data_IF_380617185905
#
_entry.id   IF_380617185905
#
_cell.length_a   1.000
_cell.length_b   1.000
_cell.length_c   1.000
_cell.angle_alpha   90.00
_cell.angle_beta   90.00
_cell.angle_gamma   90.00
#
_symmetry.space_group_name_H-M   'P 1'
#
loop_
_entity.id
_entity.type
_entity.pdbx_description
1 polymer ?
#
# COMPACT_ATOMS: atom_id res chain seq x y z
N UNK A 1 17.07 21.60 16.70
CA UNK A 1 15.47 21.89 16.22
C UNK A 1 14.58 21.01 16.15
N UNK A 2 13.86 21.02 17.26
CA UNK A 2 12.93 19.91 16.91
C UNK A 2 11.42 20.42 15.82
N UNK A 3 11.07 19.90 15.13
CA UNK A 3 9.98 20.05 14.43
C UNK A 3 8.79 18.86 14.81
N UNK A 4 7.28 19.03 14.84
CA UNK A 4 6.41 18.34 14.96
C UNK A 4 5.04 18.56 14.23
N UNK A 5 4.45 17.01 14.00
CA UNK A 5 3.72 17.11 13.18
C UNK A 5 2.52 17.09 13.84
N UNK A 6 0.92 17.71 13.76
CA UNK A 6 -0.26 17.43 14.17
C UNK A 6 -1.22 16.81 12.97
N UNK A 7 -1.54 15.80 12.76
CA UNK A 7 -2.67 14.73 12.42
C UNK A 7 -4.44 14.93 12.67
N UNK A 8 -4.75 16.11 12.78
CA UNK A 8 -6.37 16.11 12.94
C UNK A 8 -6.81 14.63 12.06
N UNK A 9 -7.10 13.80 12.95
CA UNK A 9 -8.48 12.84 12.56
C UNK A 9 -8.65 11.99 12.95
N UNK A 10 -9.86 12.99 13.54
CA UNK A 10 -11.29 13.03 14.56
C UNK A 10 -12.44 13.29 13.87
N UNK A 11 -11.97 13.31 12.41
CA UNK A 11 -13.99 13.75 11.63
C UNK A 11 -14.23 12.48 11.98
N UNK A 12 -16.00 12.85 12.13
CA UNK A 12 -17.07 11.45 11.54
C UNK A 12 -16.75 10.78 9.75
N UNK A 13 -16.35 12.06 9.11
CA UNK A 13 -16.23 11.32 7.09
C UNK A 13 -17.93 11.09 6.78
N UNK A 14 -18.36 11.48 7.34
CA UNK A 14 -20.11 11.80 6.99
C UNK A 14 -20.47 11.82 5.18
N UNK A 15 -19.53 12.81 5.18
CA UNK A 15 -19.75 12.99 3.39
C UNK A 15 -18.81 11.87 2.45
N UNK A 16 -18.48 10.97 2.93
CA UNK A 16 -17.84 9.68 2.32
C UNK A 16 -18.59 8.57 2.11
N UNK A 17 -19.69 8.12 2.74
CA UNK A 17 -20.68 7.46 2.59
C UNK A 17 -20.06 5.93 3.26
N UNK A 18 -19.40 5.96 3.66
CA UNK A 18 -18.57 4.90 4.53
C UNK A 18 -18.94 4.26 5.99
N UNK A 19 -19.33 3.13 6.53
CA UNK A 19 -19.45 2.94 7.69
C UNK A 19 -17.94 3.04 8.79
N UNK A 20 -17.04 2.87 8.59
CA UNK A 20 -15.73 3.65 9.15
C UNK A 20 -15.36 5.11 8.85
N UNK A 21 -15.11 5.94 9.89
CA UNK A 21 -14.63 7.09 9.33
C UNK A 21 -13.64 7.01 8.47
N UNK A 22 -13.46 8.36 7.45
CA UNK A 22 -12.67 7.82 5.91
C UNK A 22 -10.97 8.06 6.14
N UNK A 23 -10.56 8.41 7.46
CA UNK A 23 -9.35 7.85 7.70
C UNK A 23 -8.40 6.92 8.10
N UNK A 24 -9.76 5.72 8.06
CA UNK A 24 -9.47 4.56 8.32
C UNK A 24 -9.74 3.53 7.54
N UNK A 25 -10.24 3.99 6.75
CA UNK A 25 -10.46 3.20 5.28
C UNK A 25 -9.02 2.77 4.58
N UNK A 26 -9.22 1.55 4.19
CA UNK A 26 -7.93 1.09 3.37
C UNK A 26 -8.16 1.32 2.09
N UNK A 27 -6.80 2.00 1.88
CA UNK A 27 -6.38 2.07 -0.07
C UNK A 27 -5.30 1.17 0.22
N UNK A 28 -5.86 -0.21 -0.73
CA UNK A 28 -4.96 -1.36 -0.90
C UNK A 28 -4.34 -1.64 0.26
N UNK A 29 -5.35 -2.11 1.29
CA UNK A 29 -4.92 -2.75 2.25
C UNK A 29 -4.01 -1.93 3.36
N UNK A 30 -3.97 -0.39 3.23
CA UNK A 30 -3.45 0.30 3.92
C UNK A 30 -4.12 1.43 4.11
N UNK A 31 -4.45 2.08 5.62
CA UNK A 31 -5.51 2.68 6.24
C UNK A 31 -5.02 4.12 5.80
N UNK A 32 -5.80 5.26 5.39
CA UNK A 32 -5.42 6.47 5.22
C UNK A 32 -4.52 6.87 6.14
N UNK A 33 -5.07 7.29 7.05
CA UNK A 33 -4.20 7.62 8.82
C UNK A 33 -3.19 7.18 8.14
N UNK A 34 -2.67 6.17 8.36
CA UNK A 34 -1.37 5.20 8.26
C UNK A 34 -0.44 5.94 7.02
N UNK A 35 -1.20 5.93 5.61
CA UNK A 35 -0.73 6.61 4.67
C UNK A 35 -0.38 8.54 5.22
N UNK A 36 -1.29 8.86 5.54
CA UNK A 36 -0.81 10.22 6.00
C UNK A 36 0.44 10.44 6.66
N UNK A 37 0.42 9.49 7.80
CA UNK A 37 0.95 9.99 8.89
C UNK A 37 3.01 9.55 8.13
N UNK A 38 2.88 8.13 7.46
CA UNK A 38 4.33 7.84 6.83
C UNK A 38 5.52 8.61 6.28
N UNK A 39 5.04 9.89 5.41
CA UNK A 39 5.98 10.67 5.15
C UNK A 39 6.24 11.78 5.91
N UNK A 40 5.48 11.78 7.06
CA UNK A 40 6.13 12.76 8.12
C UNK A 40 7.40 11.86 8.85
N UNK A 41 7.30 10.64 9.35
CA UNK A 41 8.48 9.91 10.10
C UNK A 41 9.80 9.78 8.98
N UNK A 42 9.53 9.98 7.87
CA UNK A 42 10.52 9.87 6.84
C UNK A 42 11.67 11.17 6.44
N UNK A 43 10.73 12.32 7.02
CA UNK A 43 11.72 13.32 7.19
C UNK A 43 12.02 13.75 9.06
N UNK A 44 13.53 13.84 8.47
CA UNK A 44 14.13 13.65 9.81
C UNK A 44 14.53 14.75 10.76
N UNK A 45 13.68 15.85 10.70
CA UNK A 45 13.19 17.20 11.75
C UNK A 45 12.39 17.19 12.53
N UNK A 46 11.16 15.81 11.93
CA UNK A 46 10.09 15.59 12.55
C UNK A 46 10.36 14.71 13.48
N UNK A 47 10.22 15.37 14.96
CA UNK A 47 10.86 14.73 16.61
C UNK A 47 9.50 13.47 16.57
N UNK A 48 8.29 14.15 16.71
CA UNK A 48 6.90 13.67 16.99
C UNK A 48 6.34 14.05 15.99
N UNK A 49 5.10 12.93 15.90
CA UNK A 49 3.72 12.91 15.15
C UNK A 49 2.44 13.21 16.00
N UNK A 50 1.78 13.46 16.32
CA UNK A 50 0.20 13.58 17.09
C UNK A 50 -0.60 13.42 16.04
N UNK A 51 -1.37 12.14 16.04
CA UNK A 51 -2.53 11.61 15.87
C UNK A 51 -3.79 12.08 16.46
N UNK A 52 -4.91 12.61 16.33
CA UNK A 52 -6.32 13.09 17.19
C UNK A 52 -7.16 12.47 16.31
N UNK A 53 -7.54 11.47 16.98
CA UNK A 53 -8.81 10.32 16.59
C UNK A 53 -10.08 10.49 17.52
N UNK A 54 -10.86 10.03 17.20
CA UNK A 54 -12.13 9.87 17.61
C UNK A 54 -12.23 9.28 19.06
N UNK A 55 -12.64 9.75 20.31
CA UNK A 55 -12.29 8.63 21.23
C UNK A 55 -12.64 7.36 21.32
N UNK A 56 -13.86 6.96 21.19
CA UNK A 56 -14.12 5.58 20.72
C UNK A 56 -13.73 4.65 19.62
N UNK A 57 -12.55 5.78 19.21
CA UNK A 57 -11.96 4.78 17.68
C UNK A 57 -10.15 4.82 17.87
N UNK A 58 -10.01 5.27 19.63
CA UNK A 58 -8.45 5.25 19.89
C UNK A 58 -7.62 3.94 20.04
N UNK A 59 -8.41 2.69 20.26
CA UNK A 59 -7.88 1.33 20.16
C UNK A 59 -7.69 0.73 18.97
N UNK A 60 -8.90 1.23 17.80
CA UNK A 60 -8.53 1.21 16.59
C UNK A 60 -7.42 2.02 15.85
N UNK A 61 -7.24 2.51 15.98
CA UNK A 61 -5.69 3.74 15.52
C UNK A 61 -4.57 2.66 15.89
N UNK A 62 -4.99 2.67 17.48
CA UNK A 62 -3.12 2.09 17.98
C UNK A 62 -3.13 0.75 17.77
N UNK A 63 -4.17 -0.26 17.29
CA UNK A 63 -3.97 -1.90 16.65
C UNK A 63 -3.32 -1.32 15.10
N UNK A 64 -3.96 -0.63 14.39
CA UNK A 64 -3.54 -0.05 12.89
C UNK A 64 -1.60 0.72 13.55
N UNK A 65 -1.43 1.12 14.26
CA UNK A 65 -0.42 1.86 14.06
C UNK A 65 0.93 0.80 14.43
N UNK A 66 0.12 -0.28 15.24
CA UNK A 66 1.08 -1.51 15.67
C UNK A 66 1.00 -2.77 14.53
N UNK A 67 0.03 -2.37 13.44
CA UNK A 67 0.23 -3.34 11.87
C UNK A 67 1.21 -3.03 11.52
N UNK A 68 0.99 -1.16 11.21
CA UNK A 68 2.03 -0.77 9.94
C UNK A 68 3.24 0.06 10.34
N UNK A 69 3.69 0.08 11.59
CA UNK A 69 4.76 0.92 12.40
C UNK A 69 5.53 -0.10 12.88
N UNK A 70 6.85 -0.30 13.08
CA UNK A 70 7.69 -0.83 13.76
C UNK A 70 8.06 -0.41 15.40
N UNK A 71 8.52 -1.07 16.38
CA UNK A 71 8.30 -0.24 17.36
C UNK A 71 9.27 0.68 17.43
N UNK A 72 10.06 1.07 17.25
CA UNK A 72 10.92 2.23 17.02
C UNK A 72 10.29 3.54 15.83
N UNK A 73 9.61 3.10 15.49
CA UNK A 73 8.86 4.46 14.60
C UNK A 73 7.53 4.77 15.58
N UNK A 74 6.70 3.80 16.36
CA UNK A 74 5.56 4.24 17.41
C UNK A 74 6.10 4.81 18.74
N UNK A 75 7.35 4.99 18.94
CA UNK A 75 7.75 5.76 19.67
C UNK A 75 7.79 7.18 19.54
N UNK A 76 7.63 7.74 18.16
CA UNK A 76 7.56 9.19 17.52
C UNK A 76 6.16 9.29 17.13
N UNK A 77 4.83 8.55 17.59
CA UNK A 77 3.47 8.60 17.32
C UNK A 77 2.79 8.44 18.50
N UNK A 78 1.99 9.95 18.71
CA UNK A 78 1.84 9.93 20.04
C UNK A 78 -0.33 10.23 19.35
N UNK A 79 -1.18 9.43 20.24
CA UNK A 79 -2.48 9.28 19.77
C UNK A 79 -3.42 9.64 20.93
N UNK A 80 -4.32 10.61 20.48
CA UNK A 80 -4.94 11.34 21.45
C UNK A 80 -6.03 11.76 21.19
N UNK A 81 -7.25 11.72 21.89
CA UNK A 81 -8.84 12.17 21.15
C UNK A 81 -8.81 13.71 20.95
N UNK A 82 -9.33 13.76 19.53
CA UNK A 82 -9.82 15.09 19.15
C UNK A 82 -11.14 15.75 19.48
N UNK A 83 -10.91 16.39 19.60
CA UNK A 83 -12.52 17.63 19.70
C UNK A 83 -13.32 17.94 18.64
N UNK A 84 -14.58 18.07 18.92
CA UNK A 84 -15.85 18.00 17.99
C UNK A 84 -15.47 18.96 16.81
N UNK A 85 -14.44 19.63 16.60
CA UNK A 85 -14.28 20.42 15.34
C UNK A 85 -12.64 20.39 14.89
N UNK A 86 -12.74 20.32 13.74
CA UNK A 86 -10.90 19.98 13.29
C UNK A 86 -10.02 21.14 14.18
N UNK A 87 -10.69 22.26 14.63
CA UNK A 87 -9.68 23.70 14.63
C UNK A 87 -9.40 22.91 16.32
N UNK A 88 -10.65 22.13 17.29
CA UNK A 88 -10.67 21.66 18.86
C UNK A 88 -9.33 20.52 18.61
N UNK A 89 -9.60 19.78 17.70
CA UNK A 89 -8.91 18.92 17.52
C UNK A 89 -7.09 19.24 17.22
N UNK A 90 -7.19 19.80 16.52
CA UNK A 90 -5.55 20.88 16.50
C UNK A 90 -4.94 21.29 17.54
N UNK A 91 -6.27 22.20 18.44
CA UNK A 91 -5.65 22.57 19.37
C UNK A 91 -5.22 21.71 20.49
N UNK A 92 -5.80 20.37 20.80
CA UNK A 92 -5.68 19.36 21.52
C UNK A 92 -4.21 18.26 21.11
N UNK A 93 -3.99 18.35 19.72
CA UNK A 93 -2.94 18.16 19.36
C UNK A 93 -1.50 18.70 19.89
N UNK A 94 -1.86 20.41 19.55
CA UNK A 94 -0.91 21.17 20.12
C UNK A 94 -0.57 21.04 21.47
N UNK A 95 -1.35 20.95 22.33
CA UNK A 95 -1.46 20.52 23.88
C UNK A 95 -0.07 19.44 24.32
N UNK A 96 -0.02 18.54 23.11
CA UNK A 96 0.07 17.56 23.43
C UNK A 96 1.84 16.85 22.95
N UNK A 97 1.90 18.28 22.39
CA UNK A 97 3.52 18.45 21.60
C UNK A 97 4.35 18.33 22.80
N UNK A 98 6.13 18.14 22.64
CA UNK A 98 6.91 18.36 23.59
C UNK A 98 7.13 20.13 23.74
N UNK A 99 7.42 20.25 24.81
CA UNK A 99 7.84 21.52 24.95
C UNK A 99 8.69 22.18 24.36
N UNK A 100 9.69 21.63 23.86
CA UNK A 100 11.25 21.73 22.87
C UNK A 100 10.46 21.66 21.82
N UNK A 101 9.20 21.65 20.62
CA UNK A 101 9.09 21.65 19.95
C UNK A 101 9.14 23.45 19.31
N UNK A 102 9.84 23.62 18.26
CA UNK A 102 10.31 25.04 17.39
C UNK A 102 8.65 24.97 16.19
N UNK A 103 8.78 24.65 15.76
CA UNK A 103 8.08 24.47 14.07
C UNK A 103 6.95 23.21 14.80
N UNK A 104 5.46 23.32 14.30
CA UNK A 104 4.43 22.58 14.01
C UNK A 104 3.69 22.49 12.71
N UNK A 105 3.75 21.48 11.86
CA UNK A 105 3.05 21.27 11.01
C UNK A 105 1.86 20.56 10.73
N UNK A 106 0.67 21.08 10.54
CA UNK A 106 -0.46 20.36 11.09
C UNK A 106 -1.12 20.20 9.57
N UNK A 107 -1.34 18.62 9.34
CA UNK A 107 -1.96 18.04 8.09
C UNK A 107 -3.24 16.91 8.29
N UNK A 108 -3.83 17.11 7.41
CA UNK A 108 -5.09 16.67 7.01
C UNK A 108 -4.90 15.38 6.89
N UNK A 109 -5.32 14.26 8.48
CA UNK A 109 -5.22 13.12 7.72
C UNK A 109 -6.27 12.28 6.30
N UNK A 110 -6.32 13.20 6.06
CA UNK A 110 -7.24 12.82 5.19
C UNK A 110 -6.64 13.02 3.84
N UNK A 111 -5.64 13.43 3.38
CA UNK A 111 -4.35 13.47 2.81
C UNK A 111 -3.45 12.65 2.46
N UNK A 112 -3.82 11.24 2.02
CA UNK A 112 -2.66 10.74 2.05
C UNK A 112 -1.55 10.42 1.14
N UNK A 113 -1.40 11.50 0.40
CA UNK A 113 -0.57 11.48 -0.94
C UNK A 113 0.71 12.83 -0.19
N UNK A 114 0.78 13.18 0.36
CA UNK A 114 1.72 14.05 0.81
C UNK A 114 3.19 13.60 0.54
N UNK A 115 3.89 14.04 0.26
CA UNK A 115 5.43 13.73 -0.08
C UNK A 115 6.23 14.30 0.97
N UNK A 116 7.31 13.92 1.32
CA UNK A 116 8.31 14.21 2.30
C UNK A 116 9.13 16.14 1.86
N UNK A 117 9.49 16.00 1.05
CA UNK A 117 9.63 16.90 -0.12
C UNK A 117 8.63 18.71 -0.45
N UNK A 118 6.97 17.91 0.51
CA UNK A 118 6.25 18.91 0.34
C UNK A 118 6.42 19.30 2.11
N UNK A 119 6.06 18.03 2.97
CA UNK A 119 7.22 18.36 4.34
C UNK A 119 7.97 19.42 4.60
N UNK A 120 9.33 19.47 3.63
CA UNK A 120 10.56 20.00 3.78
C UNK A 120 10.02 21.49 3.76
N UNK A 121 10.04 21.71 2.25
CA UNK A 121 9.37 22.66 1.83
C UNK A 121 8.69 23.99 2.58
N UNK A 122 7.56 22.69 3.52
CA UNK A 122 6.69 23.59 4.38
C UNK A 122 7.38 24.34 5.69
N UNK A 123 8.38 23.09 6.04
CA UNK A 123 8.93 23.63 7.19
C UNK A 123 10.21 24.42 6.86
N UNK A 124 10.45 24.27 5.85
CA UNK A 124 11.43 25.53 5.88
C UNK A 124 11.08 26.81 5.52
N UNK A 125 9.48 27.03 4.84
CA UNK A 125 8.94 28.20 4.72
C UNK A 125 8.42 28.83 6.30
N UNK A 126 8.33 28.06 7.15
CA UNK A 126 8.34 28.40 8.59
C UNK A 126 9.07 29.25 9.49
N UNK A 127 10.58 28.67 9.02
CA UNK A 127 11.69 28.59 9.09
C UNK A 127 11.69 29.85 9.28
N UNK A 128 11.77 30.15 7.83
CA UNK A 128 12.78 31.66 7.10
C UNK A 128 11.56 32.66 7.58
N UNK A 129 9.63 32.44 7.39
CA UNK A 129 8.76 33.66 6.79
C UNK A 129 7.75 33.43 8.47
N UNK A 130 8.10 32.31 9.35
CA UNK A 130 7.24 32.57 10.32
C UNK A 130 6.26 31.30 10.16
N UNK A 131 5.67 31.16 9.43
CA UNK A 131 4.42 30.54 8.64
C UNK A 131 4.35 30.17 7.46
N UNK A 132 3.77 29.12 6.92
CA UNK A 132 4.08 28.38 5.65
C UNK A 132 2.78 27.94 5.20
N UNK A 133 2.23 27.15 3.76
CA UNK A 133 1.02 26.67 3.63
C UNK A 133 1.68 25.93 2.28
N UNK A 134 1.30 24.86 2.30
CA UNK A 134 1.14 24.03 1.12
C UNK A 134 0.04 24.75 0.53
N UNK A 135 0.08 24.83 -1.23
CA UNK A 135 -1.27 25.24 -2.10
C UNK A 135 -0.77 24.79 -3.52
N UNK A 136 -1.93 24.72 -4.14
CA UNK A 136 -1.74 24.89 -5.58
C UNK A 136 -2.48 25.87 -6.36
N UNK A 137 -2.13 26.24 -7.74
CA UNK A 137 -2.64 27.32 -8.50
C UNK A 137 -3.90 26.89 -8.85
N UNK A 138 -4.75 27.83 -9.06
CA UNK A 138 -6.42 27.49 -9.36
C UNK A 138 -6.34 27.33 -10.81
N UNK A 139 -6.61 25.71 -11.31
CA UNK A 139 -6.01 25.92 -12.68
C UNK A 139 -7.71 26.63 -13.17
N UNK A 140 -9.28 26.16 -13.01
CA UNK A 140 -10.26 26.16 -13.69
C UNK A 140 -10.94 27.61 -12.90
N UNK A 141 -11.73 27.80 -14.07
CA UNK A 141 -12.62 28.91 -14.38
C UNK A 141 -13.87 28.97 -12.36
N UNK A 142 -13.78 29.81 -12.05
CA UNK A 142 -14.01 29.82 -11.45
C UNK A 142 -15.47 30.61 -11.11
N UNK A 143 -16.87 30.27 -10.52
CA UNK A 143 -17.45 30.80 -10.52
C UNK A 143 -18.02 31.46 -9.41
N UNK A 144 -18.83 32.64 -8.92
CA UNK A 144 -19.10 32.77 -7.80
C UNK A 144 -20.83 32.69 -7.95
N UNK A 145 -21.40 32.08 -6.97
CA UNK A 145 -22.72 31.62 -7.22
C UNK A 145 -23.28 32.98 -6.71
N UNK A 146 -24.56 32.87 -6.88
CA UNK A 146 -25.91 33.79 -6.92
C UNK A 146 -27.01 33.03 -6.26
N UNK A 147 -28.14 34.25 -6.02
CA UNK A 147 -29.09 33.26 -6.04
C UNK A 147 -29.88 32.20 -6.67
N UNK A 148 -30.61 31.24 -6.50
CA UNK A 148 -31.25 30.43 -7.55
C UNK A 148 -30.39 29.23 -7.70
N UNK A 149 -28.90 29.11 -7.51
CA UNK A 149 -27.35 28.57 -8.22
C UNK A 149 -27.41 29.37 -9.31
N UNK A 150 -27.38 30.12 -9.65
CA UNK A 150 -27.19 31.32 -11.19
C UNK A 150 -25.68 31.46 -10.42
N UNK A 151 -25.52 31.62 -11.62
CA UNK A 151 -23.66 31.96 -11.85
C UNK A 151 -23.92 33.67 -11.75
N UNK A 152 -23.50 33.77 -11.16
CA UNK A 152 -23.25 35.82 -10.35
C UNK A 152 -22.01 36.15 -11.12
N UNK A 153 -21.13 35.86 -10.98
CA UNK A 153 -19.92 36.33 -11.68
C UNK A 153 -18.41 35.46 -12.24
N UNK A 154 -17.90 35.71 -13.08
CA UNK A 154 -16.64 35.00 -12.94
C UNK A 154 -15.55 35.87 -12.17
N UNK A 155 -14.68 34.68 -10.99
CA UNK A 155 -14.32 35.15 -10.51
C UNK A 155 -12.73 35.00 -11.35
N UNK A 156 -11.62 36.28 -11.51
CA UNK A 156 -10.24 35.98 -12.31
C UNK A 156 -9.63 35.38 -11.05
N UNK A 157 -8.91 33.54 -11.90
CA UNK A 157 -8.43 32.70 -11.07
C UNK A 157 -6.55 33.79 -10.89
N UNK A 158 -6.16 34.44 -11.16
CA UNK A 158 -4.75 35.08 -11.53
C UNK A 158 -4.90 35.20 -9.98
N UNK A 159 -3.69 34.46 -9.22
CA UNK A 159 -3.31 34.79 -8.15
C UNK A 159 -3.76 34.19 -6.89
N UNK A 160 -4.61 33.19 -7.16
CA UNK A 160 -5.79 32.64 -6.39
C UNK A 160 -4.95 30.90 -6.20
N UNK A 161 -5.19 30.45 -5.24
CA UNK A 161 -4.22 29.51 -4.91
C UNK A 161 -5.63 28.73 -4.23
N UNK A 162 -5.69 27.01 -3.83
CA UNK A 162 -6.43 25.88 -3.63
C UNK A 162 -5.14 25.42 -2.25
N UNK A 163 -5.63 26.01 -1.04
CA UNK A 163 -5.02 25.62 0.17
C UNK A 163 -4.92 24.46 0.38
N UNK A 164 -3.43 23.60 0.39
CA UNK A 164 -3.91 22.59 0.93
C UNK A 164 -3.10 22.36 2.59
N UNK A 165 -2.58 21.00 3.02
CA UNK A 165 -2.06 21.17 4.35
C UNK A 165 -0.66 19.72 3.56
N UNK A 166 0.75 19.93 4.47
CA UNK A 166 0.99 20.33 5.57
C UNK A 166 0.64 21.98 5.53
N UNK A 167 0.44 22.83 6.78
CA UNK A 167 0.62 23.95 7.14
C UNK A 167 1.42 23.91 8.26
N UNK A 168 2.61 24.75 7.81
CA UNK A 168 3.43 24.87 9.10
C UNK A 168 3.73 26.18 10.04
N UNK A 169 3.88 26.17 11.26
CA UNK A 169 4.55 27.78 11.82
C UNK A 169 5.01 27.33 12.87
N UNK A 170 6.03 28.20 13.23
CA UNK A 170 7.16 28.36 14.56
C UNK A 170 5.19 27.99 15.55
N UNK A 171 5.58 27.05 16.77
CA UNK A 171 4.24 27.10 17.47
C UNK A 171 3.86 28.01 18.09
N UNK A 172 5.02 29.31 18.84
CA UNK A 172 4.70 30.05 19.02
C UNK A 172 3.44 31.42 18.50
N UNK A 173 4.02 31.33 17.30
CA UNK A 173 2.69 32.19 16.63
C UNK A 173 1.81 31.37 16.39
N UNK A 174 1.45 30.17 16.12
CA UNK A 174 0.33 29.53 16.17
C UNK A 174 -0.38 29.90 17.38
N UNK A 175 0.14 29.48 18.58
CA UNK A 175 -0.24 29.77 19.54
C UNK A 175 -1.25 30.88 20.00
N UNK A 176 -0.22 32.16 19.77
CA UNK A 176 -1.04 33.41 19.68
C UNK A 176 -2.00 33.60 19.07
N UNK A 177 -2.35 33.27 17.52
CA UNK A 177 -3.40 32.62 16.85
C UNK A 177 -5.05 32.28 17.30
N UNK A 178 -4.39 31.49 17.76
CA UNK A 178 -5.46 30.07 18.50
C UNK A 178 -6.04 31.16 19.81
N UNK A 179 -4.62 31.72 20.41
CA UNK A 179 -6.10 32.80 22.06
C UNK A 179 -6.22 33.89 21.42
N UNK A 180 -6.19 34.61 20.38
CA UNK A 180 -6.62 35.74 19.48
C UNK A 180 -8.22 35.13 19.17
N UNK A 181 -8.34 34.00 18.11
CA UNK A 181 -9.60 33.55 17.57
C UNK A 181 -10.73 33.42 18.66
N UNK A 182 -9.92 32.60 20.07
CA UNK A 182 -10.80 32.09 20.99
C UNK A 182 -11.51 33.89 21.54
N UNK A 183 -10.55 35.21 21.68
CA UNK A 183 -10.96 36.12 22.20
C UNK A 183 -11.96 36.86 21.49
N UNK A 184 -11.57 36.00 20.46
CA UNK A 184 -12.70 37.39 18.99
C UNK A 184 -13.62 36.00 18.57
N UNK A 185 -13.92 34.70 19.36
CA UNK A 185 -14.70 33.95 19.40
C UNK A 185 -14.70 33.90 17.23
N UNK A 186 -13.63 34.20 16.96
CA UNK A 186 -13.25 33.48 15.39
C UNK A 186 -12.97 31.90 15.12
N UNK A 187 -13.46 31.46 14.16
CA UNK A 187 -13.72 29.87 13.71
C UNK A 187 -12.37 29.95 12.39
N UNK A 188 -11.40 29.67 12.43
CA UNK A 188 -10.50 29.41 10.82
C UNK A 188 -10.76 27.92 10.47
N UNK A 189 -11.23 28.24 9.19
CA UNK A 189 -11.28 27.02 8.46
C UNK A 189 -10.28 25.42 8.22
N UNK A 190 -8.85 26.81 8.63
CA UNK A 190 -7.55 26.05 8.68
C UNK A 190 -6.56 27.07 9.51
N UNK A 191 -5.44 26.38 9.68
CA UNK A 191 -4.21 27.61 10.28
C UNK A 191 -3.69 28.38 9.81
N UNK A 192 -3.88 28.46 8.57
CA UNK A 192 -3.33 30.12 8.00
C UNK A 192 -4.66 30.67 8.12
N UNK A 193 -5.52 30.68 7.58
CA UNK A 193 -6.91 31.66 8.58
C UNK A 193 -6.87 31.97 9.55
N UNK A 194 -6.40 31.82 10.52
CA UNK A 194 -6.29 31.97 11.93
C UNK A 194 -4.87 32.73 12.31
N UNK A 195 -3.97 32.22 11.75
CA UNK A 195 -2.74 33.23 12.05
C UNK A 195 -2.91 34.60 10.66
N UNK A 196 -3.57 34.67 9.69
CA UNK A 196 -4.40 35.96 8.99
C UNK A 196 -4.73 36.46 9.84
N UNK A 197 -6.01 36.18 10.57
CA UNK A 197 -6.33 36.89 11.54
C UNK A 197 -6.35 37.47 12.76
N UNK A 198 -5.04 37.29 12.85
CA UNK A 198 -4.05 37.26 14.21
C UNK A 198 -3.16 38.35 13.76
N UNK A 199 -3.13 38.56 11.98
CA UNK A 199 -1.97 39.22 11.13
C UNK A 199 -0.46 38.98 10.61
N UNK A 200 -0.98 37.44 11.33
CA UNK A 200 0.63 36.94 10.83
C UNK A 200 0.86 36.38 9.73
N UNK A 201 1.32 36.57 8.60
CA UNK A 201 2.00 36.76 7.32
C UNK A 201 2.15 34.86 7.36
N UNK A 202 1.57 34.82 6.14
CA UNK A 202 1.75 33.12 5.52
C UNK A 202 1.74 32.82 4.39
N UNK A 203 3.50 32.51 4.12
CA UNK A 203 3.99 32.13 2.84
C UNK A 203 3.48 31.21 2.00
N UNK A 204 2.81 30.88 0.64
CA UNK A 204 2.56 30.08 0.09
C UNK A 204 4.10 29.69 -0.65
N UNK A 205 4.12 28.03 -0.55
CA UNK A 205 4.94 26.79 -1.08
C UNK A 205 4.13 26.26 -1.78
N UNK A 206 4.84 25.52 -2.91
CA UNK A 206 4.28 24.78 -3.80
C UNK A 206 3.77 23.65 -3.26
N UNK A 207 2.62 22.86 -3.61
CA UNK A 207 1.98 21.71 -3.23
C UNK A 207 2.05 20.50 -4.43
N UNK A 208 0.94 19.93 -4.68
CA UNK A 208 0.68 18.67 -5.28
C UNK A 208 -0.56 18.48 -5.64
N UNK A 209 -1.07 18.87 -7.03
CA UNK A 209 -2.76 18.16 -7.56
C UNK A 209 -2.88 16.71 -6.65
N UNK A 210 -1.71 15.50 -6.82
CA UNK A 210 -2.15 14.36 -6.27
C UNK A 210 -2.02 14.61 -4.66
N UNK A 211 -1.73 16.00 -3.85
CA UNK A 211 -2.41 15.85 -2.11
C UNK A 211 -3.60 16.32 -2.65
N UNK A 212 -4.29 15.74 -2.85
CA UNK A 212 -5.82 16.05 -2.54
C UNK A 212 -6.45 15.72 -1.41
N UNK A 213 -7.51 16.47 -1.32
CA UNK A 213 -8.55 15.65 -0.12
C UNK A 213 -9.36 14.93 0.06
N UNK A 214 -9.32 13.81 0.44
CA UNK A 214 -10.69 12.48 0.15
C UNK A 214 -11.75 12.91 1.12
N UNK A 215 -12.77 13.70 0.26
CA UNK A 215 -13.77 14.06 0.99
C UNK A 215 -15.22 13.43 0.50
N UNK A 216 -15.56 12.84 -0.45
CA UNK A 216 -16.18 11.96 -1.36
C UNK A 216 -16.08 10.53 -1.95
N UNK A 217 -17.12 9.99 -2.25
CA UNK A 217 -16.80 8.66 -2.46
C UNK A 217 -15.88 8.78 -3.85
N UNK A 218 -16.24 9.18 -4.73
CA UNK A 218 -15.44 9.46 -6.09
C UNK A 218 -13.87 9.80 -6.12
N UNK A 219 -13.35 10.70 -4.37
CA UNK A 219 -11.87 10.82 -4.57
C UNK A 219 -11.26 9.42 -3.55
N UNK A 220 -12.05 8.62 -3.47
CA UNK A 220 -11.32 7.06 -2.62
C UNK A 220 -11.25 5.98 -4.27
N UNK A 221 -11.85 6.18 -5.49
CA UNK A 221 -12.14 5.94 -6.63
C UNK A 221 -10.37 6.44 -7.38
N UNK A 222 -10.21 7.79 -7.46
CA UNK A 222 -9.18 8.53 -7.55
C UNK A 222 -7.92 8.22 -6.59
N UNK A 223 -7.89 8.45 -5.45
CA UNK A 223 -7.10 7.75 -4.60
C UNK A 223 -6.23 5.82 -4.48
N UNK A 224 -7.51 5.28 -4.81
CA UNK A 224 -7.00 3.69 -5.63
C UNK A 224 -6.49 3.53 -6.82
N UNK A 225 -6.69 4.37 -7.93
CA UNK A 225 -6.15 3.86 -9.08
C UNK A 225 -4.58 4.85 -9.45
N UNK A 226 -4.30 6.08 -8.04
CA UNK A 226 -2.84 6.29 -7.98
C UNK A 226 -2.49 5.08 -7.42
N UNK A 227 -2.70 4.60 -6.31
CA UNK A 227 -1.70 3.96 -5.71
C UNK A 227 -1.88 2.26 -6.69
N UNK A 228 -2.58 2.24 -7.35
CA UNK A 228 -2.37 0.93 -8.70
C UNK A 228 -1.30 1.78 -9.69
N UNK A 229 -1.39 2.73 -9.97
CA UNK A 229 -0.51 3.34 -11.29
C UNK A 229 0.90 2.80 -10.28
N UNK A 230 1.19 3.09 -9.36
CA UNK A 230 2.60 2.52 -8.80
C UNK A 230 2.65 1.42 -9.17
N UNK A 231 2.48 0.28 -9.51
CA UNK A 231 2.32 -0.91 -9.67
C UNK A 231 2.34 -1.88 -10.97
N UNK A 232 3.55 -2.45 -11.12
CA UNK A 232 3.63 -2.80 -12.58
C UNK A 232 2.99 -4.61 -12.61
N UNK A 233 2.57 -5.50 -13.72
CA UNK A 233 2.75 -6.67 -13.95
C UNK A 233 3.85 -7.13 -14.49
N UNK A 234 4.95 -7.78 -13.86
CA UNK A 234 5.52 -8.66 -14.26
C UNK A 234 4.45 -10.05 -14.90
N UNK A 235 5.08 -11.09 -16.36
CA UNK A 235 4.91 -11.82 -16.33
C UNK A 235 6.05 -12.99 -16.65
N UNK A 236 5.61 -14.38 -16.07
CA UNK A 236 6.99 -15.28 -15.51
C UNK A 236 5.84 -16.49 -16.68
N UNK A 237 7.19 -17.64 -17.04
CA UNK A 237 6.80 -18.62 -17.51
C UNK A 237 7.82 -19.68 -17.07
N UNK A 238 7.32 -20.67 -16.77
CA UNK A 238 7.83 -22.11 -16.47
C UNK A 238 7.37 -23.15 -17.25
N UNK A 239 8.94 -24.10 -17.30
CA UNK A 239 8.47 -25.56 -18.01
C UNK A 239 9.52 -26.17 -17.41
N UNK A 240 8.75 -27.56 -16.88
CA UNK A 240 9.43 -28.84 -16.30
C UNK A 240 8.92 -29.81 -16.63
N UNK A 241 10.15 -30.50 -16.95
CA UNK A 241 9.93 -32.37 -17.05
C UNK A 241 10.50 -33.07 -16.49
N UNK A 242 9.57 -34.61 -16.38
CA UNK A 242 10.14 -35.75 -15.07
C UNK A 242 10.03 -36.91 -15.86
N UNK A 243 10.63 -37.79 -15.75
CA UNK A 243 10.87 -39.14 -16.73
C UNK A 243 9.61 -40.04 -14.69
N UNK A 244 9.06 -40.83 -15.32
CA UNK A 244 8.15 -41.44 -14.73
C UNK A 244 8.88 -42.54 -14.16
N UNK A 245 8.96 -43.49 -13.35
CA UNK A 245 10.00 -44.15 -12.57
C UNK A 245 9.31 -45.20 -11.37
N UNK A 246 10.00 -46.46 -11.40
CA UNK A 246 9.11 -47.34 -10.20
C UNK A 246 9.37 -47.15 -8.68
N UNK A 247 8.24 -47.13 -7.47
CA UNK A 247 9.27 -46.95 -6.60
C UNK A 247 8.75 -45.61 -5.66
N UNK A 248 8.13 -44.96 -5.98
CA UNK A 248 7.81 -43.53 -5.50
C UNK A 248 6.58 -43.16 -6.49
N UNK A 249 5.90 -42.55 -5.23
CA UNK A 249 4.98 -42.48 -5.00
C UNK A 249 4.64 -41.05 -6.51
N UNK A 250 3.44 -40.43 -7.18
CA UNK A 250 3.18 -39.86 -7.83
C UNK A 250 2.78 -38.35 -7.41
N UNK A 251 3.64 -37.11 -6.72
CA UNK A 251 2.74 -36.07 -6.55
C UNK A 251 2.71 -34.88 -7.58
N UNK A 252 1.83 -34.27 -7.44
CA UNK A 252 1.52 -33.45 -8.55
C UNK A 252 0.43 -32.20 -8.04
N UNK A 253 1.25 -31.18 -7.59
CA UNK A 253 0.45 -30.02 -7.00
C UNK A 253 0.03 -30.49 -5.47
N UNK A 254 1.00 -30.97 -5.00
CA UNK A 254 1.20 -31.80 -3.40
C UNK A 254 -0.27 -32.91 -3.53
N UNK A 255 -0.65 -33.12 -4.92
CA UNK A 255 -1.69 -34.22 -4.23
C UNK A 255 -0.85 -35.36 -4.88
N UNK A 256 -0.98 -36.48 -3.83
CA UNK A 256 -0.78 -37.71 -4.21
C UNK A 256 -1.78 -38.41 -5.34
N UNK A 257 -1.13 -38.95 -6.24
CA UNK A 257 -1.72 -39.79 -7.38
C UNK A 257 -1.91 -40.98 -7.59
N UNK A 258 -3.46 -41.72 -6.95
CA UNK A 258 -2.67 -43.08 -7.30
C UNK A 258 -2.41 -43.75 -8.41
N UNK A 259 -1.36 -44.11 -8.22
CA UNK A 259 -0.47 -44.56 -9.74
C UNK A 259 0.58 -45.36 -9.80
N UNK A 260 0.93 -46.19 -10.35
CA UNK A 260 1.69 -47.37 -10.09
C UNK A 260 3.06 -46.71 -10.36
N UNK A 261 3.52 -45.68 -11.10
CA UNK A 261 4.66 -45.02 -11.38
C UNK A 261 5.05 -43.44 -10.47
N UNK A 262 5.90 -42.95 -10.02
CA UNK A 262 6.16 -41.87 -9.50
C UNK A 262 7.11 -40.91 -10.35
N UNK A 263 7.73 -39.60 -10.15
CA UNK A 263 8.49 -39.10 -11.03
C UNK A 263 9.77 -38.92 -10.36
N UNK A 264 11.03 -39.17 -11.16
CA UNK A 264 12.39 -39.52 -10.99
C UNK A 264 12.34 -37.45 -10.88
N UNK A 265 13.45 -37.38 -9.40
CA UNK A 265 13.59 -36.39 -9.75
C UNK A 265 14.36 -35.69 -8.08
N UNK A 266 14.83 -34.54 -7.88
CA UNK A 266 15.09 -34.40 -6.29
C UNK A 266 13.82 -34.12 -5.65
N UNK A 267 13.84 -33.77 -4.44
CA UNK A 267 13.01 -33.78 -3.96
C UNK A 267 11.45 -34.48 -3.84
N UNK A 268 10.22 -34.14 -3.76
CA UNK A 268 9.04 -35.08 -3.58
C UNK A 268 8.72 -34.89 -5.35
N UNK A 269 9.35 -34.39 -6.53
CA UNK A 269 9.41 -34.35 -7.69
C UNK A 269 8.38 -33.81 -8.74
N UNK A 270 7.30 -32.77 -7.90
CA UNK A 270 6.37 -32.78 -8.46
C UNK A 270 6.50 -31.48 -8.83
N UNK A 271 6.60 -31.81 -11.01
CA UNK A 271 6.70 -31.24 -12.02
C UNK A 271 5.76 -29.81 -12.22
N UNK A 272 4.10 -29.84 -11.94
CA UNK A 272 3.53 -28.62 -11.74
C UNK A 272 4.06 -27.85 -10.80
N UNK A 273 4.31 -27.96 -9.50
CA UNK A 273 4.97 -27.13 -8.61
C UNK A 273 6.24 -26.89 -9.03
N UNK A 274 6.65 -26.84 -9.84
CA UNK A 274 8.01 -26.69 -10.03
C UNK A 274 8.23 -25.94 -11.04
N UNK A 275 7.64 -25.84 -12.10
CA UNK A 275 7.26 -25.59 -13.17
C UNK A 275 6.58 -24.12 -13.14
N UNK A 276 5.47 -24.18 -11.94
CA UNK A 276 5.14 -22.96 -10.97
C UNK A 276 6.40 -22.19 -10.19
N UNK A 277 6.88 -22.48 -9.52
CA UNK A 277 8.11 -22.06 -9.13
C UNK A 277 9.08 -21.32 -10.31
N UNK A 278 9.50 -21.88 -11.25
CA UNK A 278 10.14 -21.43 -12.17
C UNK A 278 9.52 -20.13 -12.66
N UNK A 279 8.15 -20.01 -12.86
CA UNK A 279 7.67 -19.08 -13.77
C UNK A 279 7.45 -17.95 -12.85
N UNK A 280 7.07 -18.06 -10.88
CA UNK A 280 7.44 -17.31 -10.48
C UNK A 280 8.89 -16.19 -9.88
N UNK A 281 9.84 -17.44 -10.32
CA UNK A 281 11.19 -16.44 -10.22
C UNK A 281 11.33 -16.28 -11.22
N UNK A 282 10.94 -16.39 -12.29
CA UNK A 282 11.24 -15.77 -14.19
C UNK A 282 10.36 -14.33 -14.03
N UNK A 283 9.27 -14.25 -13.03
CA UNK A 283 8.54 -13.00 -13.10
C UNK A 283 9.08 -11.90 -11.95
N UNK A 284 10.08 -12.66 -11.20
CA UNK A 284 10.65 -11.91 -10.09
C UNK A 284 12.49 -11.44 -10.72
N UNK A 285 12.04 -12.25 -11.99
CA UNK A 285 13.78 -11.57 -12.43
C UNK A 285 14.63 -12.34 -11.22
N UNK A 286 14.57 -13.61 -11.23
CA UNK A 286 15.44 -14.38 -10.03
C UNK A 286 16.12 -15.19 -10.56
N UNK A 287 16.03 -15.75 -11.46
CA UNK A 287 16.91 -16.87 -12.12
C UNK A 287 15.50 -18.54 -12.28
N UNK A 288 15.95 -19.40 -11.87
CA UNK A 288 15.07 -20.77 -12.31
C UNK A 288 15.40 -21.30 -10.98
N UNK A 289 14.54 -22.37 -10.62
CA UNK A 289 14.35 -23.71 -9.59
C UNK A 289 15.99 -23.82 -9.14
N UNK A 290 16.91 -24.39 -9.87
CA UNK A 290 18.12 -24.60 -9.88
C UNK A 290 18.88 -23.72 -9.32
N UNK A 291 19.26 -22.79 -9.19
CA UNK A 291 19.62 -21.71 -8.43
C UNK A 291 19.24 -21.65 -7.54
N UNK A 292 18.05 -21.87 -7.04
CA UNK A 292 17.86 -21.18 -5.39
C UNK A 292 17.66 -22.45 -4.76
N UNK A 293 17.81 -23.95 -5.23
CA UNK A 293 17.34 -24.92 -4.74
C UNK A 293 18.34 -26.12 -5.52
N UNK A 294 19.66 -25.92 -5.19
CA UNK A 294 20.73 -26.71 -6.07
C UNK A 294 20.35 -28.45 -5.40
N UNK A 295 20.34 -29.25 -6.22
CA UNK A 295 20.10 -30.75 -6.51
C UNK A 295 21.32 -31.29 -5.59
N UNK A 296 22.71 -30.78 -5.63
CA UNK A 296 23.73 -31.05 -5.10
C UNK A 296 23.57 -31.00 -3.28
N UNK A 297 22.51 -29.96 -2.69
CA UNK A 297 22.46 -29.60 -1.65
C UNK A 297 21.34 -30.69 -1.29
N UNK A 298 21.88 -31.84 -0.12
CA UNK A 298 21.07 -32.72 0.56
C UNK A 298 20.28 -32.08 1.91
N UNK A 299 19.99 -30.73 1.72
CA UNK A 299 19.01 -30.39 2.29
C UNK A 299 17.63 -30.13 2.07
N UNK A 300 17.57 -30.51 0.75
CA UNK A 300 16.76 -30.61 0.01
C UNK A 300 15.72 -31.64 -0.41
N UNK A 301 17.03 -33.22 0.01
CA UNK A 301 16.52 -34.37 -0.42
C UNK A 301 15.21 -34.90 0.09
N UNK A 302 13.97 -35.11 -0.44
CA UNK A 302 12.68 -35.46 -0.14
C UNK A 302 12.20 -34.38 0.55
N UNK A 303 12.62 -33.36 0.19
CA UNK A 303 11.66 -32.36 1.32
C UNK A 303 10.29 -32.19 0.00
N UNK A 304 9.00 -31.63 0.63
CA UNK A 304 8.04 -30.95 -0.28
C UNK A 304 8.20 -30.27 -1.22
N UNK A 305 7.94 -29.98 -2.19
CA UNK A 305 7.94 -29.26 -3.53
C UNK A 305 6.98 -28.04 -2.70
N UNK A 306 5.69 -27.99 -2.21
CA UNK A 306 5.02 -26.88 -1.87
C UNK A 306 5.65 -25.90 -0.28
N UNK A 307 6.63 -26.87 0.05
CA UNK A 307 7.56 -26.35 1.08
C UNK A 307 8.64 -25.00 0.53
N UNK A 308 9.09 -25.35 -1.23
CA UNK A 308 10.32 -24.89 -1.52
C UNK A 308 9.47 -23.58 -2.38
N UNK A 309 7.92 -23.53 -3.01
CA UNK A 309 7.13 -22.75 -3.46
C UNK A 309 7.05 -21.74 -2.00
N UNK A 310 6.63 -22.02 -0.93
CA UNK A 310 6.15 -21.41 0.02
C UNK A 310 7.76 -20.51 0.30
N UNK A 311 8.68 -21.02 0.19
CA UNK A 311 9.88 -19.83 0.57
C UNK A 311 10.12 -18.88 -0.35
N UNK A 312 9.70 -19.51 -2.07
CA UNK A 312 9.93 -18.28 -3.37
C UNK A 312 8.65 -17.37 -2.91
N UNK A 313 7.61 -17.79 -2.80
CA UNK A 313 6.08 -16.69 -2.18
C UNK A 313 6.84 -15.86 -0.81
N UNK A 314 7.65 -16.64 0.42
CA UNK A 314 8.32 -15.70 0.76
C UNK A 314 8.97 -14.47 0.49
N UNK A 315 10.11 -15.43 -0.41
CA UNK A 315 10.64 -14.15 -0.98
C UNK A 315 9.97 -13.08 -2.30
N UNK A 316 8.99 -13.18 -2.54
CA UNK A 316 8.19 -12.15 -3.18
C UNK A 316 7.93 -11.24 -2.10
N UNK A 317 7.18 -11.44 -1.07
CA UNK A 317 6.59 -10.72 -0.28
C UNK A 317 7.35 -9.64 0.34
N UNK A 318 8.72 -10.56 0.86
CA UNK A 318 10.05 -9.28 0.55
C UNK A 318 10.28 -8.58 0.15
N UNK A 319 9.82 -8.03 -1.35
CA UNK A 319 10.15 -7.49 -2.24
C UNK A 319 8.56 -6.54 -2.19
N UNK A 320 7.85 -6.92 -1.77
CA UNK A 320 6.20 -6.28 -2.44
C UNK A 320 5.96 -7.24 -3.45
N UNK A 321 5.84 -8.21 -3.77
CA UNK A 321 5.35 -8.97 -4.65
C UNK A 321 4.21 -9.67 -4.18
N UNK A 322 3.11 -9.78 -4.92
CA UNK A 322 2.35 -10.88 -5.05
C UNK A 322 1.66 -11.35 -6.05
N UNK A 323 1.13 -12.54 -6.06
CA UNK A 323 0.59 -12.99 -7.03
C UNK A 323 -0.57 -12.27 -7.10
N UNK A 324 -1.06 -12.67 -9.37
CA UNK A 324 -2.29 -11.98 -9.29
C UNK A 324 -2.96 -12.96 -9.81
N UNK A 325 -2.34 -13.80 -10.88
CA UNK A 325 -2.96 -15.06 -11.11
C UNK A 325 -1.74 -16.04 -11.70
N UNK A 326 -2.13 -17.04 -11.42
CA UNK A 326 -1.16 -18.12 -12.38
C UNK A 326 -2.68 -19.28 -13.49
N UNK A 327 -1.58 -19.45 -14.63
CA UNK A 327 -2.62 -20.53 -15.31
C UNK A 327 -1.46 -21.52 -15.73
N UNK A 328 -1.70 -23.27 -15.57
CA UNK A 328 -0.90 -23.86 -15.46
C UNK A 328 -1.64 -25.13 -16.32
N UNK A 329 -0.75 -25.96 -17.25
CA UNK A 329 -1.05 -27.16 -17.50
C UNK A 329 -0.14 -28.23 -17.84
N UNK A 330 -1.23 -29.26 -17.19
CA UNK A 330 -0.55 -30.43 -17.29
C UNK A 330 -0.23 -31.68 -18.07
N UNK A 331 0.51 -32.35 -19.20
CA UNK A 331 0.54 -33.13 -20.11
C UNK A 331 1.00 -34.24 -19.85
N UNK A 332 0.41 -35.12 -19.71
CA UNK A 332 0.31 -36.71 -19.70
C UNK A 332 -0.31 -37.46 -20.25
N UNK A 333 -0.09 -38.84 -20.95
CA UNK A 333 -0.94 -39.68 -21.50
C UNK A 333 -1.95 -40.29 -20.53
N UNK A 334 -1.28 -40.42 -19.04
CA UNK A 334 -1.98 -41.38 -18.01
C UNK A 334 -1.19 -40.66 -16.65
N UNK A 335 -2.20 -40.51 -15.58
CA UNK A 335 -3.28 -41.11 -15.48
C UNK A 335 -4.20 -40.05 -15.72
N UNK A 336 -5.39 -40.38 -15.68
CA UNK A 336 -6.28 -39.21 -15.23
C UNK A 336 -6.48 -38.30 -14.24
N UNK A 337 -6.36 -36.91 -14.35
CA UNK A 337 -6.00 -35.92 -13.43
C UNK A 337 -7.05 -35.64 -13.31
N UNK A 338 -8.31 -35.24 -13.76
CA UNK A 338 -9.37 -34.23 -13.25
C UNK A 338 -9.35 -35.38 -12.07
N UNK A 339 -9.93 -35.70 -11.57
CA UNK A 339 -10.45 -36.12 -10.16
C UNK A 339 -9.88 -35.19 -9.04
N UNK A 340 -8.77 -34.92 -9.21
CA UNK A 340 -7.52 -34.42 -8.36
C UNK A 340 -7.33 -32.35 -8.61
N UNK A 341 -7.51 -32.47 -9.91
CA UNK A 341 -7.35 -30.77 -10.23
C UNK A 341 -7.82 -29.82 -8.92
N UNK A 342 -8.87 -30.33 -8.36
CA UNK A 342 -9.20 -29.42 -7.27
C UNK A 342 -8.50 -29.59 -6.43
N UNK A 343 -8.16 -30.28 -6.06
CA UNK A 343 -7.59 -30.47 -4.69
C UNK A 343 -5.91 -29.87 -5.13
N UNK A 344 -5.61 -29.71 -6.12
CA UNK A 344 -3.98 -29.55 -6.68
C UNK A 344 -4.32 -27.92 -6.34
N UNK A 345 -5.44 -27.42 -7.31
CA UNK A 345 -5.50 -25.88 -7.58
C UNK A 345 -5.68 -25.53 -5.63
N UNK A 346 -6.34 -25.91 -4.90
CA UNK A 346 -6.83 -25.82 -3.85
C UNK A 346 -5.19 -25.60 -2.48
N UNK A 347 -4.16 -26.66 -2.59
CA UNK A 347 -2.96 -26.61 -2.25
C UNK A 347 -2.42 -25.21 -3.00
N UNK A 348 -2.38 -24.91 -4.04
CA UNK A 348 -1.27 -24.18 -4.34
C UNK A 348 -2.01 -22.64 -3.93
N UNK A 349 -3.06 -22.56 -4.42
CA UNK A 349 -3.66 -21.40 -3.66
C UNK A 349 -3.37 -20.97 -2.00
N UNK A 350 -3.43 -21.91 -1.48
CA UNK A 350 -3.17 -21.86 -0.04
C UNK A 350 -1.40 -21.79 0.47
N UNK A 351 -0.47 -21.98 -0.16
CA UNK A 351 0.76 -22.28 0.20
C UNK A 351 0.66 -20.43 -1.03
N UNK A 352 0.30 -19.99 -1.39
CA UNK A 352 0.36 -18.39 -2.49
C UNK A 352 -0.34 -17.18 -1.30
N UNK A 353 -1.46 -18.16 -0.10
CA UNK A 353 -2.07 -17.01 -0.07
C UNK A 353 -3.14 -16.52 -0.34
N UNK A 354 -3.25 -16.86 -2.07
CA UNK A 354 -4.39 -16.00 -2.86
C UNK A 354 -5.71 -16.85 -2.71
N UNK A 355 -6.85 -16.33 -3.45
CA UNK A 355 -8.09 -16.98 -3.90
C UNK A 355 -7.70 -18.13 -4.72
N UNK A 356 -8.57 -19.21 -4.64
CA UNK A 356 -8.87 -20.24 -5.29
C UNK A 356 -9.16 -19.81 -7.06
N UNK A 357 -9.53 -18.36 -7.08
CA UNK A 357 -10.04 -18.24 -8.38
C UNK A 357 -8.49 -17.88 -8.87
N UNK A 358 -7.51 -17.31 -8.24
CA UNK A 358 -6.36 -17.01 -8.67
C UNK A 358 -5.28 -17.84 -9.59
N UNK A 359 -6.25 -19.21 -9.64
CA UNK A 359 -5.24 -20.63 -10.09
C UNK A 359 -6.25 -21.15 -10.68
N UNK A 360 -5.54 -21.79 -11.77
CA UNK A 360 -5.58 -22.15 -12.74
C UNK A 360 -5.56 -23.65 -13.38
N UNK A 361 -5.41 -24.78 -13.46
CA UNK A 361 -4.92 -25.90 -13.74
C UNK A 361 -5.73 -26.56 -14.75
N UNK A 362 -4.70 -26.96 -16.05
CA UNK A 362 -5.88 -27.54 -16.98
C UNK A 362 -4.64 -29.02 -17.28
N UNK A 363 -5.46 -30.06 -17.88
CA UNK A 363 -4.43 -31.24 -18.10
C UNK A 363 -5.01 -31.27 -19.62
N UNK A 364 -4.03 -32.33 -20.40
CA UNK A 364 -3.88 -32.20 -21.92
C UNK A 364 -3.12 -33.33 -22.04
N UNK A 365 -3.64 -34.10 -23.30
CA UNK A 365 -2.70 -35.55 -23.68
C UNK A 365 -1.48 -34.91 -24.66
N UNK A 366 -0.96 -35.55 -25.24
CA UNK A 366 -0.39 -35.18 -26.78
C UNK A 366 -0.56 -36.22 -28.14
N UNK A 367 -2.22 -36.83 -27.80
CA UNK A 367 -2.61 -38.13 -28.88
C UNK A 367 -1.65 -38.88 -28.95
N UNK A 368 -0.41 -39.88 -27.73
CA UNK A 368 0.22 -40.72 -27.56
C UNK A 368 1.49 -40.09 -28.53
N UNK A 369 1.75 -38.69 -29.29
CA UNK A 369 3.35 -38.34 -29.91
C UNK A 369 4.05 -37.92 -28.76
N UNK A 370 5.58 -38.20 -29.27
CA UNK A 370 6.21 -37.59 -27.50
C UNK A 370 6.51 -38.24 -26.58
N UNK A 371 7.29 -37.90 -25.74
CA UNK A 371 7.46 -38.70 -24.22
C UNK A 371 6.20 -38.72 -23.62
N UNK A 372 5.58 -37.57 -23.50
CA UNK A 372 4.48 -37.51 -22.81
C UNK A 372 3.29 -38.13 -23.29
N UNK A 373 3.40 -38.59 -24.65
CA UNK A 373 2.20 -39.05 -25.13
C UNK A 373 2.78 -40.68 -25.62
N UNK A 374 3.44 -41.20 -24.94
CA UNK A 374 4.24 -42.85 -24.85
C UNK A 374 4.51 -42.87 -23.84
N UNK A 375 4.41 -42.03 -22.21
CA UNK A 375 3.98 -42.41 -21.17
C UNK A 375 5.10 -42.65 -20.49
N UNK A 376 6.10 -41.68 -21.30
CA UNK A 376 7.70 -41.91 -20.40
C UNK A 376 7.47 -41.50 -19.45
N UNK A 377 6.87 -40.04 -18.77
CA UNK A 377 6.96 -38.96 -18.01
C UNK A 377 5.93 -37.72 -18.10
N UNK A 378 5.85 -36.47 -17.43
CA UNK A 378 5.06 -35.58 -17.35
C UNK A 378 5.90 -34.72 -17.74
N UNK A 379 5.01 -33.63 -18.03
CA UNK A 379 5.52 -32.45 -18.70
C UNK A 379 4.46 -31.63 -18.04
N UNK A 380 5.12 -29.72 -17.39
CA UNK A 380 4.17 -29.01 -16.79
C UNK A 380 4.64 -27.59 -17.45
N UNK A 381 3.43 -26.68 -18.05
CA UNK A 381 3.89 -25.52 -18.34
C UNK A 381 3.10 -24.54 -17.26
N UNK A 382 3.37 -23.69 -16.95
CA UNK A 382 2.87 -22.36 -15.98
C UNK A 382 3.35 -21.17 -16.55
N UNK A 383 1.76 -20.13 -16.65
CA UNK A 383 2.47 -18.74 -16.87
C UNK A 383 1.31 -18.18 -15.10
N UNK A 384 2.23 -17.00 -15.21
CA UNK A 384 1.51 -16.14 -14.19
C UNK A 384 2.36 -14.94 -14.15
N UNK A 385 1.06 -14.17 -13.82
CA UNK A 385 1.47 -12.42 -13.21
C UNK A 385 1.18 -12.21 -11.98
N UNK A 386 2.68 -11.69 -11.56
CA UNK A 386 2.86 -10.89 -10.41
C UNK A 386 2.90 -9.54 -10.35
N UNK A 387 2.42 -8.80 -9.88
CA UNK A 387 2.35 -7.76 -8.83
C UNK A 387 3.09 -7.03 -8.55
N UNK A 388 4.16 -5.95 -9.14
CA UNK A 388 5.79 -5.97 -8.38
C UNK A 388 5.32 -3.59 -8.25
N UNK A 389 6.11 -3.53 -6.42
CA UNK A 389 5.82 -2.25 -6.82
C UNK A 389 6.61 -1.55 -7.41
N UNK A 390 6.46 -0.56 -8.42
CA UNK A 390 7.23 0.43 -9.22
C UNK A 390 7.96 1.24 -8.56
N UNK A 391 8.99 0.64 -8.44
CA UNK A 391 10.48 1.47 -7.53
C UNK A 391 10.59 3.09 -8.41
N UNK A 392 10.82 3.67 -7.80
CA UNK A 392 10.83 5.38 -8.18
C UNK A 392 12.60 5.18 -8.74
N UNK A 393 13.08 4.82 -9.94
CA UNK A 393 14.38 4.47 -10.19
C UNK A 393 14.51 5.63 -11.24
N UNK A 394 15.29 6.27 -11.45
CA UNK A 394 15.68 6.96 -12.69
C UNK A 394 16.58 5.95 -13.67
N UNK A 395 16.19 5.66 -14.70
CA UNK A 395 17.00 4.69 -15.79
C UNK A 395 18.29 5.68 -15.70
N UNK A 396 19.31 5.17 -15.02
CA UNK A 396 21.27 5.93 -15.35
C UNK A 396 20.95 4.74 -16.70
#
# INVERSE_FOLDING_TARGET
MIAAAVIPAAGSGVRCGSALPKQFVALDGKPVLIMSITPFLEVREIGIVVATVPGDHRKTAAAMLAAFFSPKERQRIIVIDGGPTRQESVRAGLSALPAETEVVLVHDAARPFVTPAIIERCLEGALQQGAAIAAVPVRDTLKMEGPDRAVQRTVDRKGLWQAQTPQAARIGLLRRAYDLADRDGFSGTDEASLLEHAGIPVTIVEGSELNFKITRPDDLVLASGLIREKKINTIGHGFDAHRFTEGRPLILGGVAIPYPLGLEGHSDADVLTHAFIDALLGAMGQGDIGRHFPDTDGRYRNISSLELLRQVMGSAAKRGMSLINADMTLICQQPKLAPFMESMRDNLAAVCSVSRDAVNIKATTTEQMGFTGRGEGVAAHAVVLLHRPQKEGKYE
#
